data_IF_926363513945
#
_entry.id   IF_926363513945
#
_cell.length_a   1.000
_cell.length_b   1.000
_cell.length_c   1.000
_cell.angle_alpha   90.00
_cell.angle_beta   90.00
_cell.angle_gamma   90.00
#
_symmetry.space_group_name_H-M   'P 1'
#
loop_
_entity.id
_entity.type
_entity.pdbx_description
1 polymer ?
#
# COMPACT_ATOMS: atom_id res chain seq x y z
N UNK A 1 42.60 -13.97 42.21
CA UNK A 1 41.66 -14.23 41.64
C UNK A 1 41.17 -12.78 40.93
N UNK A 2 40.76 -12.94 39.51
CA UNK A 2 40.31 -11.71 38.97
C UNK A 2 38.62 -11.80 39.03
N UNK A 3 37.92 -11.18 39.48
CA UNK A 3 36.44 -11.06 39.38
C UNK A 3 35.62 -10.65 37.92
N UNK A 4 34.79 -11.71 37.63
CA UNK A 4 33.75 -11.72 36.62
C UNK A 4 33.21 -10.87 36.72
N UNK A 5 33.17 -9.34 36.13
CA UNK A 5 32.73 -8.33 35.64
C UNK A 5 31.23 -8.92 34.98
N UNK A 6 30.12 -9.33 35.14
CA UNK A 6 28.69 -9.35 34.61
C UNK A 6 28.78 -8.22 34.22
N UNK A 7 28.62 -8.58 32.57
CA UNK A 7 27.94 -7.63 31.59
C UNK A 7 26.69 -7.92 31.40
N UNK A 8 25.56 -7.46 32.28
CA UNK A 8 24.15 -7.56 32.10
C UNK A 8 24.00 -6.66 31.06
N UNK A 9 23.49 -7.48 29.72
CA UNK A 9 23.11 -6.89 28.57
C UNK A 9 21.68 -6.65 29.02
N UNK A 10 21.97 -5.20 29.04
CA UNK A 10 20.46 -4.45 28.90
C UNK A 10 19.53 -4.74 27.72
N UNK A 11 18.50 -5.69 27.79
CA UNK A 11 17.45 -5.79 26.95
C UNK A 11 16.75 -4.72 26.84
N UNK A 12 16.57 -3.63 25.75
CA UNK A 12 16.13 -2.88 25.32
C UNK A 12 14.78 -3.14 25.54
N UNK A 13 13.58 -3.47 26.17
CA UNK A 13 12.39 -3.64 26.65
C UNK A 13 11.26 -2.48 25.26
N UNK A 14 11.47 -2.87 24.15
CA UNK A 14 11.16 -2.05 23.40
C UNK A 14 10.12 -2.85 22.13
N UNK A 15 9.54 -3.66 22.89
CA UNK A 15 8.27 -4.51 22.01
C UNK A 15 6.94 -3.72 21.77
N UNK A 16 6.74 -3.99 21.07
CA UNK A 16 5.74 -3.21 20.12
C UNK A 16 4.15 -4.01 20.28
N UNK A 17 3.60 -3.29 21.25
CA UNK A 17 2.58 -4.01 22.39
C UNK A 17 1.52 -4.25 21.25
N UNK A 18 1.23 -5.97 21.32
CA UNK A 18 0.33 -6.58 20.25
C UNK A 18 -1.04 -5.80 20.87
N UNK A 19 -2.00 -5.09 20.42
CA UNK A 19 -3.49 -4.68 21.45
C UNK A 19 -4.46 -5.49 21.10
N UNK A 20 -4.28 -6.47 19.88
CA UNK A 20 -5.56 -7.51 19.31
C UNK A 20 -4.95 -8.09 18.48
N UNK A 21 -5.45 -9.59 18.29
CA UNK A 21 -5.25 -10.21 17.31
C UNK A 21 -6.77 -10.91 16.87
N UNK A 22 -7.00 -10.66 15.97
CA UNK A 22 -8.28 -11.39 14.76
C UNK A 22 -7.82 -12.70 14.18
N UNK A 23 -8.85 -13.54 13.41
CA UNK A 23 -8.43 -14.56 12.63
C UNK A 23 -9.78 -14.68 11.88
N UNK A 24 -8.85 -14.41 10.72
CA UNK A 24 -9.64 -14.65 9.82
C UNK A 24 -9.91 -15.87 8.71
N UNK A 25 -10.78 -16.33 8.27
CA UNK A 25 -11.33 -18.10 7.60
C UNK A 25 -9.51 -17.94 6.85
N UNK A 26 -9.11 -17.03 6.17
CA UNK A 26 -8.42 -17.17 5.00
C UNK A 26 -7.40 -16.04 4.57
N UNK A 27 -5.61 -16.34 3.69
CA UNK A 27 -5.34 -14.97 3.89
C UNK A 27 -5.34 -13.67 3.74
N UNK A 28 -5.34 -12.67 4.68
CA UNK A 28 -5.51 -11.43 4.09
C UNK A 28 -4.62 -10.66 3.28
N UNK A 29 -5.77 -10.35 2.15
CA UNK A 29 -5.46 -9.78 0.60
C UNK A 29 -5.43 -8.58 1.05
N UNK A 30 -6.43 -7.56 1.21
CA UNK A 30 -6.09 -6.52 1.51
C UNK A 30 -6.30 -5.94 2.87
N UNK A 31 -6.03 -4.38 3.48
CA UNK A 31 -5.84 -4.47 4.64
C UNK A 31 -5.93 -2.73 4.76
N UNK A 32 -7.22 -2.27 5.35
CA UNK A 32 -7.31 -0.57 5.49
C UNK A 32 -7.63 0.38 6.63
N UNK A 33 -6.86 1.10 7.04
CA UNK A 33 -7.72 1.59 7.90
C UNK A 33 -8.95 2.82 7.72
N UNK A 34 -9.69 3.48 8.44
CA UNK A 34 -10.75 4.16 8.03
C UNK A 34 -9.73 5.60 8.33
N UNK A 35 -10.21 6.59 7.10
CA UNK A 35 -9.24 8.36 7.44
C UNK A 35 -9.48 8.75 8.71
N UNK A 36 -10.58 8.27 9.41
CA UNK A 36 -10.63 8.76 11.22
C UNK A 36 -10.06 7.67 12.05
N UNK A 37 -9.49 6.97 11.87
CA UNK A 37 -9.12 5.61 12.50
C UNK A 37 -9.70 5.07 13.87
N UNK A 38 -11.15 5.18 13.10
CA UNK A 38 -12.10 4.42 13.94
C UNK A 38 -12.23 2.98 13.84
N UNK A 39 -12.15 2.46 12.41
CA UNK A 39 -12.29 1.17 11.36
C UNK A 39 -10.90 0.41 10.95
N UNK A 40 -10.69 -0.68 11.88
CA UNK A 40 -9.86 -1.19 10.43
C UNK A 40 -10.45 -2.08 9.56
N UNK A 41 -10.38 -2.65 8.41
CA UNK A 41 -10.94 -3.58 7.30
C UNK A 41 -10.08 -4.64 6.60
N UNK A 42 -10.62 -5.76 7.06
CA UNK A 42 -9.47 -6.49 6.61
C UNK A 42 -10.61 -7.86 5.37
N UNK A 43 -9.82 -7.90 4.00
CA UNK A 43 -10.57 -8.39 2.82
C UNK A 43 -9.17 -9.61 2.87
N UNK A 44 -10.45 -11.25 2.70
CA UNK A 44 -9.57 -12.53 2.69
C UNK A 44 -9.69 -12.78 1.22
N UNK A 45 -8.86 -13.49 0.65
CA UNK A 45 -8.96 -14.11 -0.38
C UNK A 45 -10.24 -15.07 -0.86
N UNK A 46 -10.84 -16.12 0.66
CA UNK A 46 -11.56 -16.30 0.24
C UNK A 46 -13.44 -15.80 -0.03
N UNK A 47 -12.95 -14.26 0.06
CA UNK A 47 -14.11 -13.29 -0.38
C UNK A 47 -14.56 -12.24 0.42
N UNK A 48 -15.04 -12.76 2.37
CA UNK A 48 -15.76 -12.14 2.96
C UNK A 48 -14.59 -11.03 3.68
N UNK A 49 -14.98 -9.35 3.77
CA UNK A 49 -14.78 -8.27 4.28
C UNK A 49 -15.11 -8.21 5.67
N UNK A 50 -14.28 -8.06 6.72
CA UNK A 50 -14.48 -7.74 8.48
C UNK A 50 -14.07 -6.61 8.22
N UNK A 51 -15.01 -5.40 9.14
CA UNK A 51 -14.78 -4.14 10.25
C UNK A 51 -14.60 -4.72 11.24
N UNK A 52 -13.92 -4.15 11.52
CA UNK A 52 -13.63 -4.24 13.27
C UNK A 52 -13.63 -3.15 13.66
N UNK A 53 -13.89 -2.14 14.70
CA UNK A 53 -13.22 -1.62 16.40
C UNK A 53 -11.98 -1.49 15.90
N UNK A 54 -11.52 -0.68 15.49
CA UNK A 54 -9.76 -0.36 15.61
C UNK A 54 -9.37 -0.35 16.33
N UNK A 55 -9.75 0.17 17.75
CA UNK A 55 -8.72 0.21 19.32
C UNK A 55 -9.45 -1.36 20.04
N UNK A 56 -10.33 -2.11 19.96
CA UNK A 56 -10.44 -3.13 20.30
C UNK A 56 -10.21 -4.29 19.30
N UNK A 57 -10.26 -4.48 18.28
CA UNK A 57 -10.28 -5.63 17.22
C UNK A 57 -11.98 -6.71 17.67
N UNK A 58 -13.07 -5.76 18.09
CA UNK A 58 -14.11 -6.31 17.96
C UNK A 58 -15.20 -6.34 16.69
N UNK A 59 -15.35 -7.31 16.02
CA UNK A 59 -15.80 -7.53 15.18
C UNK A 59 -17.44 -6.59 14.66
N UNK A 60 -17.47 -5.49 14.35
CA UNK A 60 -18.48 -4.68 13.72
C UNK A 60 -19.67 -5.54 12.48
N UNK A 61 -18.69 -5.56 11.68
CA UNK A 61 -19.66 -6.39 10.34
C UNK A 61 -18.62 -7.18 9.91
N UNK A 62 -19.86 -8.40 9.25
CA UNK A 62 -18.84 -9.09 8.44
C UNK A 62 -19.63 -8.69 6.51
N UNK A 63 -19.22 -8.21 5.73
CA UNK A 63 -19.96 -7.86 4.12
C UNK A 63 -19.30 -9.28 3.95
N UNK A 64 -20.21 -9.77 2.67
CA UNK A 64 -20.51 -10.85 1.90
C UNK A 64 -19.18 -10.86 0.71
N UNK A 65 -18.72 -9.81 0.30
CA UNK A 65 -17.51 -9.80 -0.09
C UNK A 65 -17.71 -10.00 -1.86
N UNK A 66 -16.69 -10.63 -2.27
CA UNK A 66 -17.06 -10.76 -3.49
C UNK A 66 -16.98 -12.57 -4.09
N UNK A 67 -17.71 -13.17 -4.87
CA UNK A 67 -17.56 -14.48 -5.26
C UNK A 67 -16.25 -14.72 -6.09
N UNK A 68 -15.09 -15.63 -5.54
CA UNK A 68 -13.86 -16.25 -6.03
C UNK A 68 -13.03 -15.45 -5.15
N UNK A 69 -13.35 -14.05 -5.02
CA UNK A 69 -12.15 -13.29 -4.13
C UNK A 69 -12.31 -11.89 -3.88
N UNK A 70 -12.20 -11.36 -3.10
CA UNK A 70 -11.91 -9.99 -2.95
C UNK A 70 -10.46 -9.50 -3.10
N UNK A 71 -10.06 -8.91 -4.45
CA UNK A 71 -8.54 -8.48 -4.95
C UNK A 71 -8.22 -7.45 -4.14
N UNK A 72 -9.21 -6.26 -3.68
CA UNK A 72 -9.13 -4.72 -2.87
C UNK A 72 -9.78 -4.50 -2.67
N UNK A 73 -9.77 -3.38 -1.43
CA UNK A 73 -10.60 -2.59 -0.65
C UNK A 73 -10.44 -1.41 -0.38
N UNK A 74 -11.03 0.11 -0.61
CA UNK A 74 -10.32 1.14 -0.46
C UNK A 74 -11.24 2.06 0.07
N UNK A 75 -11.35 3.17 1.49
CA UNK A 75 -11.86 4.20 1.85
C UNK A 75 -12.02 5.69 1.01
N UNK A 76 -12.91 5.96 0.67
CA UNK A 76 -13.20 7.45 0.15
C UNK A 76 -12.66 8.14 1.47
N UNK A 77 -12.47 9.48 0.69
CA UNK A 77 -11.32 10.36 1.82
C UNK A 77 -12.38 10.71 2.96
N UNK A 78 -13.71 10.95 3.46
CA UNK A 78 -14.37 11.12 4.17
C UNK A 78 -14.82 9.77 5.24
N UNK A 79 -14.52 8.67 4.96
CA UNK A 79 -14.34 7.26 5.81
C UNK A 79 -16.05 7.03 5.97
N UNK A 80 -16.90 7.21 4.60
CA UNK A 80 -18.30 7.19 4.72
C UNK A 80 -19.04 6.10 3.96
N UNK A 81 -17.67 5.59 2.60
CA UNK A 81 -17.50 4.85 1.89
C UNK A 81 -16.31 4.33 1.76
N UNK A 82 -16.64 2.58 1.90
CA UNK A 82 -15.87 1.64 1.55
C UNK A 82 -16.35 0.98 -0.13
N UNK A 83 -15.44 1.07 -0.84
CA UNK A 83 -15.12 0.16 -2.48
C UNK A 83 -14.58 -1.23 -1.83
N UNK A 84 -15.52 -1.74 -2.47
CA UNK A 84 -14.31 -3.32 -2.71
C UNK A 84 -14.51 -3.93 -4.34
N UNK A 85 -13.39 -4.44 -4.30
CA UNK A 85 -13.21 -5.21 -5.93
C UNK A 85 -12.87 -6.21 -5.65
N UNK A 86 -13.21 -7.45 -6.97
CA UNK A 86 -13.32 -8.86 -6.88
C UNK A 86 -12.95 -9.01 -8.43
N UNK A 87 -12.74 -10.84 -8.05
CA UNK A 87 -12.43 -11.81 -9.19
C UNK A 87 -13.69 -11.77 -9.89
N UNK A 88 -14.62 -11.33 -9.69
CA UNK A 88 -16.01 -11.49 -9.77
C UNK A 88 -16.43 -10.56 -10.98
N UNK A 89 -15.47 -9.75 -11.20
CA UNK A 89 -15.48 -8.86 -12.09
C UNK A 89 -16.43 -7.81 -11.91
N UNK A 90 -17.21 -7.36 -10.22
CA UNK A 90 -17.83 -6.50 -9.78
C UNK A 90 -16.47 -5.47 -8.93
N UNK A 91 -17.56 -4.18 -8.87
CA UNK A 91 -17.66 -3.43 -7.46
C UNK A 91 -18.53 -3.36 -6.52
N UNK A 92 -18.24 -3.07 -5.32
CA UNK A 92 -19.08 -2.70 -4.06
C UNK A 92 -18.48 -1.87 -3.33
N UNK A 93 -19.86 -0.72 -2.93
CA UNK A 93 -19.99 0.23 -2.75
C UNK A 93 -20.54 0.28 -1.23
N UNK A 94 -20.03 0.39 0.04
CA UNK A 94 -20.46 -0.18 1.42
C UNK A 94 -20.68 1.13 2.42
N UNK A 95 -21.91 0.53 3.29
CA UNK A 95 -21.90 1.56 4.04
C UNK A 95 -21.42 1.47 5.15
N UNK A 96 -20.20 1.37 5.58
CA UNK A 96 -19.40 0.91 6.80
C UNK A 96 -19.75 0.74 8.22
N UNK A 97 -21.02 2.24 8.49
CA UNK A 97 -21.16 2.16 9.99
C UNK A 97 -22.67 1.44 10.07
N UNK A 98 -23.60 0.78 8.93
CA UNK A 98 -24.82 -0.29 8.55
C UNK A 98 -24.04 -1.28 8.66
N UNK A 99 -23.04 -1.73 7.78
CA UNK A 99 -22.89 -2.94 7.45
C UNK A 99 -23.28 -3.34 5.98
N UNK A 100 -24.29 -2.72 5.58
CA UNK A 100 -24.75 -2.43 4.32
C UNK A 100 -24.30 -2.16 2.78
N UNK A 101 -24.50 -2.95 2.08
CA UNK A 101 -24.15 -2.79 0.55
C UNK A 101 -25.24 -1.36 -0.20
N UNK A 102 -24.50 -0.52 -0.54
CA UNK A 102 -25.53 1.00 -1.12
C UNK A 102 -25.64 0.44 -2.61
N UNK A 103 -24.68 -0.24 -3.24
CA UNK A 103 -24.47 -0.15 -4.94
C UNK A 103 -23.78 -1.38 -5.29
N UNK A 104 -23.88 -2.21 -6.61
CA UNK A 104 -22.69 -2.84 -6.88
C UNK A 104 -22.54 -2.13 -8.65
N UNK A 105 -21.28 -2.20 -8.91
CA UNK A 105 -20.91 -1.86 -9.70
C UNK A 105 -20.37 -2.89 -11.13
N UNK A 106 -20.58 -3.05 -12.44
CA UNK A 106 -19.78 -4.00 -13.18
C UNK A 106 -19.17 -3.36 -13.63
N UNK A 107 -17.83 -3.56 -12.87
CA UNK A 107 -16.25 -3.58 -13.31
C UNK A 107 -15.58 -3.71 -14.37
N UNK A 108 -16.00 -5.24 -15.01
CA UNK A 108 -16.03 -5.49 -16.53
C UNK A 108 -16.24 -7.18 -16.26
N UNK A 109 -15.48 -7.59 -17.40
CA UNK A 109 -15.81 -9.29 -17.60
C UNK A 109 -14.59 -9.87 -17.10
N UNK A 110 -13.25 -9.08 -16.46
CA UNK A 110 -11.79 -9.33 -15.57
C UNK A 110 -12.16 -8.81 -14.57
N UNK A 111 -11.20 -9.62 -13.15
CA UNK A 111 -11.06 -9.53 -12.41
C UNK A 111 -10.78 -7.67 -12.14
N UNK A 112 -11.43 -7.13 -11.47
CA UNK A 112 -10.70 -5.82 -10.68
C UNK A 112 -9.71 -5.86 -9.62
N UNK A 113 -9.07 -5.44 -10.13
CA UNK A 113 -7.79 -6.00 -9.50
C UNK A 113 -7.61 -4.56 -8.41
N UNK A 114 -7.73 -3.28 -9.31
CA UNK A 114 -7.69 -1.88 -8.41
C UNK A 114 -8.72 -1.16 -8.62
N UNK A 115 -8.34 -0.10 -7.03
CA UNK A 115 -9.12 0.53 -6.99
C UNK A 115 -8.73 2.09 -6.19
N UNK A 116 -8.98 3.34 -6.90
CA UNK A 116 -8.56 4.52 -6.07
C UNK A 116 -9.33 5.18 -5.99
N UNK A 117 -9.90 6.26 -4.97
CA UNK A 117 -10.42 7.23 -4.79
C UNK A 117 -9.44 8.33 -5.21
N UNK A 118 -10.65 9.69 -5.98
CA UNK A 118 -9.53 10.47 -5.65
C UNK A 118 -9.28 11.06 -4.54
N UNK A 119 -8.64 12.12 -4.34
CA UNK A 119 -8.29 12.89 -2.94
C UNK A 119 -9.43 13.34 -2.56
N UNK A 120 -10.23 14.29 -3.36
CA UNK A 120 -11.49 14.43 -2.68
C UNK A 120 -12.82 13.79 -2.10
N UNK A 121 -12.32 12.07 -2.73
CA UNK A 121 -13.41 11.14 -2.33
C UNK A 121 -14.73 11.26 -2.81
N UNK A 122 -15.04 11.90 -3.35
CA UNK A 122 -16.20 11.76 -4.72
C UNK A 122 -16.02 10.85 -6.51
N UNK A 123 -14.93 10.91 -6.60
CA UNK A 123 -14.71 9.55 -7.68
C UNK A 123 -14.25 8.33 -6.98
N UNK A 124 -14.31 7.30 -7.81
CA UNK A 124 -13.94 6.01 -7.77
C UNK A 124 -13.30 5.83 -9.07
N UNK A 125 -12.07 5.73 -9.26
CA UNK A 125 -11.55 4.69 -10.72
C UNK A 125 -11.57 2.95 -10.45
N UNK A 126 -11.21 2.52 -11.24
CA UNK A 126 -11.35 0.80 -11.08
C UNK A 126 -10.63 0.26 -12.58
N UNK A 127 -9.66 -0.51 -12.37
CA UNK A 127 -8.94 -1.20 -13.26
C UNK A 127 -9.10 -2.74 -13.20
N UNK A 128 -10.21 -3.02 -14.14
CA UNK A 128 -10.17 -4.41 -14.67
C UNK A 128 -9.16 -4.83 -15.86
N UNK A 129 -8.57 -5.84 -16.15
CA UNK A 129 -7.14 -6.33 -16.98
C UNK A 129 -6.75 -4.70 -17.81
N UNK A 130 -7.50 -4.58 -19.05
CA UNK A 130 -7.17 -3.15 -19.87
C UNK A 130 -7.71 -2.52 -19.93
N UNK A 131 -9.15 -2.13 -18.88
CA UNK A 131 -9.98 -1.43 -19.05
C UNK A 131 -10.19 -0.37 -17.81
N UNK A 132 -9.83 0.90 -18.11
CA UNK A 132 -9.83 2.04 -16.43
C UNK A 132 -11.30 2.24 -16.68
N UNK A 133 -11.84 2.54 -15.36
CA UNK A 133 -13.18 3.08 -15.59
C UNK A 133 -13.33 4.08 -14.43
N UNK A 134 -14.26 5.14 -14.60
CA UNK A 134 -14.61 6.08 -13.85
C UNK A 134 -15.44 6.24 -13.16
N UNK A 135 -15.99 6.17 -11.77
CA UNK A 135 -17.48 6.17 -11.49
C UNK A 135 -17.66 7.68 -10.20
N UNK A 136 -18.82 8.14 -10.66
CA UNK A 136 -19.22 8.47 -9.04
C UNK A 136 -19.37 7.92 -8.05
N UNK A 137 -18.83 8.62 -6.69
CA UNK A 137 -18.60 7.46 -5.86
C UNK A 137 -19.38 7.62 -4.88
N UNK A 138 -20.64 8.70 -4.73
CA UNK A 138 -21.90 8.32 -4.08
C UNK A 138 -22.92 7.47 -4.80
N UNK A 139 -23.29 7.33 -6.11
CA UNK A 139 -24.07 6.91 -6.42
C UNK A 139 -24.02 5.53 -7.44
N UNK A 140 -22.64 5.34 -7.63
CA UNK A 140 -22.00 4.51 -8.39
C UNK A 140 -22.50 4.46 -9.63
N UNK A 141 -22.65 5.59 -10.30
CA UNK A 141 -22.89 5.90 -11.70
C UNK A 141 -21.54 5.60 -12.39
N UNK A 142 -21.74 5.24 -13.34
CA UNK A 142 -20.24 4.89 -14.68
C UNK A 142 -20.23 6.84 -15.16
N UNK A 143 -18.99 7.29 -14.58
CA UNK A 143 -19.13 8.59 -15.37
C UNK A 143 -18.03 8.78 -17.23
N UNK A 144 -16.96 7.49 -16.72
CA UNK A 144 -16.16 7.59 -17.95
C UNK A 144 -15.66 5.67 -18.39
N UNK A 145 -15.41 5.59 -19.35
CA UNK A 145 -14.75 4.20 -19.79
C UNK A 145 -13.67 4.83 -20.56
N UNK A 146 -12.58 4.93 -19.77
CA UNK A 146 -10.78 5.06 -20.39
C UNK A 146 -10.59 4.30 -22.18
N UNK A 147 -9.85 4.88 -23.27
CA UNK A 147 -9.60 4.01 -24.15
C UNK A 147 -8.62 2.65 -23.79
N UNK A 148 -9.03 1.57 -23.85
CA UNK A 148 -8.20 0.16 -23.91
C UNK A 148 -6.77 0.48 -23.71
N UNK A 149 -6.09 0.54 -22.84
CA UNK A 149 -4.90 0.14 -22.83
C UNK A 149 -4.12 -0.85 -23.67
N UNK A 150 -3.05 -0.94 -23.69
CA UNK A 150 -2.17 -1.87 -24.88
C UNK A 150 -1.86 -3.29 -24.12
N UNK A 151 -1.74 -3.00 -22.56
CA UNK A 151 -1.42 -4.35 -22.12
C UNK A 151 -2.67 -4.18 -20.45
N UNK A 152 -2.47 -4.98 -19.92
CA UNK A 152 -3.07 -5.07 -18.30
C UNK A 152 -2.51 -3.72 -17.57
N UNK A 153 -3.53 -3.32 -16.73
CA UNK A 153 -3.49 -2.08 -16.23
C UNK A 153 -2.51 -2.73 -14.63
N UNK A 154 -1.28 -2.51 -14.29
CA UNK A 154 -0.52 -3.23 -12.99
C UNK A 154 -0.94 -2.22 -11.82
N UNK A 155 -1.28 -1.25 -12.09
CA UNK A 155 -1.41 -0.11 -10.46
C UNK A 155 -2.51 1.21 -11.41
N UNK A 156 -3.21 2.34 -10.50
CA UNK A 156 -4.22 3.05 -10.54
C UNK A 156 -3.56 3.73 -9.49
N UNK A 157 -3.41 5.19 -9.71
CA UNK A 157 -3.33 6.28 -8.74
C UNK A 157 -3.47 7.63 -8.72
N UNK A 158 -4.03 8.17 -7.69
CA UNK A 158 -4.44 10.02 -8.06
C UNK A 158 -3.15 10.73 -8.05
N UNK A 159 -2.73 11.74 -8.60
CA UNK A 159 -2.01 12.98 -8.17
C UNK A 159 -2.38 13.41 -6.70
N UNK A 160 -1.27 13.70 -6.24
CA UNK A 160 -2.13 14.04 -4.68
C UNK A 160 -2.58 15.37 -5.06
N UNK A 161 -3.72 15.97 -4.36
CA UNK A 161 -4.13 17.21 -4.04
C UNK A 161 -4.63 17.64 -5.74
N UNK A 162 -4.80 16.86 -6.42
CA UNK A 162 -5.56 16.99 -8.37
C UNK A 162 -6.67 16.39 -8.11
N UNK A 163 -7.12 16.38 -9.40
CA UNK A 163 -7.96 15.23 -10.19
C UNK A 163 -7.16 14.35 -11.25
N UNK A 164 -5.85 14.34 -11.10
CA UNK A 164 -5.32 13.45 -12.75
C UNK A 164 -4.92 12.54 -11.82
N UNK A 165 -5.48 11.08 -12.83
CA UNK A 165 -5.69 9.71 -12.23
C UNK A 165 -4.31 9.86 -13.39
N UNK A 166 -3.64 8.47 -12.45
CA UNK A 166 -2.73 7.50 -13.43
C UNK A 166 -3.02 6.18 -13.88
N UNK A 167 -2.77 5.70 -14.53
CA UNK A 167 -2.59 4.24 -15.08
C UNK A 167 -1.51 3.54 -14.95
N UNK A 168 -0.42 2.52 -14.90
CA UNK A 168 0.67 2.13 -15.37
C UNK A 168 0.03 0.66 -15.84
N UNK A 169 0.97 0.02 -16.99
CA UNK A 169 1.00 -0.65 -17.70
C UNK A 169 1.96 -1.39 -18.30
N UNK A 170 2.51 -2.50 -19.28
CA UNK A 170 3.19 -2.24 -20.50
C UNK A 170 3.49 -1.13 -21.02
N UNK A 171 4.44 -0.66 -21.07
CA UNK A 171 4.51 0.63 -22.15
C UNK A 171 4.50 1.83 -21.57
N UNK A 172 4.10 2.06 -20.27
CA UNK A 172 4.52 3.37 -19.24
C UNK A 172 3.44 3.75 -18.39
N UNK A 173 3.28 4.86 -18.07
CA UNK A 173 2.42 5.73 -17.47
C UNK A 173 1.63 6.63 -18.02
N UNK A 174 0.20 6.61 -18.35
CA UNK A 174 -0.64 7.29 -18.89
C UNK A 174 -1.48 8.29 -17.68
N UNK A 175 -1.85 9.61 -17.82
CA UNK A 175 -2.59 10.63 -16.78
C UNK A 175 -3.29 11.07 -17.60
N UNK A 176 -4.74 11.24 -17.32
CA UNK A 176 -6.29 11.07 -17.56
C UNK A 176 -6.58 12.32 -16.32
N UNK A 177 -7.35 12.75 -17.10
CA UNK A 177 -8.56 13.89 -16.68
C UNK A 177 -9.72 13.09 -16.37
N UNK A 178 -10.72 13.79 -15.51
CA UNK A 178 -12.28 13.08 -15.80
C UNK A 178 -13.10 13.34 -17.05
N UNK A 179 -12.62 14.43 -17.79
CA UNK A 179 -13.79 14.92 -18.59
C UNK A 179 -13.54 14.40 -20.14
N UNK A 180 -11.88 13.70 -20.47
CA UNK A 180 -11.24 13.42 -21.15
C UNK A 180 -10.89 12.11 -21.33
N UNK A 181 -11.46 11.55 -22.93
CA UNK A 181 -10.99 10.38 -23.32
C UNK A 181 -9.42 10.14 -23.87
N UNK A 182 -8.86 11.38 -23.90
CA UNK A 182 -7.24 11.07 -24.18
C UNK A 182 -6.41 11.35 -22.95
N UNK A 183 -5.44 10.83 -23.03
CA UNK A 183 -4.23 10.90 -21.62
C UNK A 183 -4.25 12.42 -22.21
N UNK A 184 -3.91 13.24 -20.96
CA UNK A 184 -3.21 14.37 -20.61
C UNK A 184 -1.30 14.50 -20.92
N UNK A 185 -1.21 13.57 -20.59
CA UNK A 185 0.15 12.88 -20.72
C UNK A 185 0.83 11.57 -21.01
N UNK A 186 1.62 10.75 -21.51
CA UNK A 186 2.46 9.56 -21.64
C UNK A 186 3.91 9.44 -21.32
N UNK A 187 4.03 9.23 -19.85
CA UNK A 187 5.88 8.66 -19.75
C UNK A 187 5.60 7.41 -20.33
N UNK A 188 6.49 6.99 -21.53
CA UNK A 188 6.78 6.03 -21.95
C UNK A 188 8.09 5.13 -21.45
N UNK A 189 7.94 3.90 -21.25
CA UNK A 189 8.74 2.88 -20.60
C UNK A 189 8.51 1.68 -21.43
N UNK A 190 9.42 1.32 -21.95
CA UNK A 190 9.68 -0.41 -22.64
C UNK A 190 10.01 -1.50 -21.91
N UNK A 191 8.98 -1.31 -20.70
CA UNK A 191 9.32 -2.52 -19.66
C UNK A 191 7.83 -3.09 -19.00
N UNK A 192 7.54 -3.83 -18.42
CA UNK A 192 6.57 -4.20 -17.24
C UNK A 192 6.41 -3.53 -16.12
N UNK A 193 5.66 -1.93 -15.35
CA UNK A 193 5.32 -1.67 -14.39
C UNK A 193 4.97 -2.31 -13.85
N UNK A 194 5.03 -2.87 -12.31
CA UNK A 194 4.01 -3.68 -11.30
C UNK A 194 3.65 -2.83 -10.54
N UNK A 195 3.74 -1.45 -10.19
CA UNK A 195 3.55 -0.63 -9.10
C UNK A 195 3.96 0.40 -8.98
N UNK A 196 3.03 1.77 -8.77
CA UNK A 196 3.29 3.11 -8.94
C UNK A 196 3.21 3.69 -7.76
N UNK A 197 3.75 4.59 -7.43
CA UNK A 197 3.76 5.50 -6.01
C UNK A 197 4.43 6.95 -6.43
N UNK A 198 3.23 7.51 -5.76
CA UNK A 198 2.96 9.23 -6.10
C UNK A 198 3.89 9.92 -4.81
N UNK A 199 5.04 11.05 -4.92
CA UNK A 199 5.27 11.95 -3.85
C UNK A 199 3.99 12.14 -2.62
N UNK A 200 4.11 12.14 -1.88
CA UNK A 200 2.86 13.50 -1.23
C UNK A 200 3.02 14.17 -1.57
N UNK A 201 4.06 15.16 -2.05
CA UNK A 201 4.06 16.75 -2.80
C UNK A 201 3.50 16.25 -4.48
N UNK A 202 3.48 15.37 -5.16
CA UNK A 202 2.75 15.24 -5.78
C UNK A 202 3.96 15.58 -7.30
N UNK A 203 5.26 15.65 -6.87
CA UNK A 203 6.64 15.91 -7.76
C UNK A 203 6.84 14.73 -8.87
N UNK A 204 6.73 13.83 -8.29
CA UNK A 204 7.36 12.56 -7.97
C UNK A 204 6.53 11.20 -8.30
N UNK A 205 7.25 10.03 -9.63
CA UNK A 205 6.47 9.13 -9.57
C UNK A 205 7.29 7.93 -9.20
N UNK A 206 7.35 6.89 -8.56
CA UNK A 206 8.43 5.98 -8.19
C UNK A 206 7.49 5.12 -9.30
N UNK A 207 8.52 4.24 -9.96
CA UNK A 207 7.81 2.87 -10.49
C UNK A 207 8.57 1.93 -9.85
N UNK A 208 7.86 0.59 -9.22
CA UNK A 208 8.88 -0.61 -9.47
C UNK A 208 8.73 -1.53 -10.68
N UNK A 209 9.41 -2.12 -11.34
CA UNK A 209 9.87 -2.99 -12.34
C UNK A 209 9.77 -4.48 -12.51
N UNK A 210 9.40 -5.12 -13.42
CA UNK A 210 9.50 -6.72 -13.68
C UNK A 210 11.09 -7.07 -13.66
N UNK A 211 11.76 -6.40 -14.39
CA UNK A 211 12.96 -6.13 -14.89
C UNK A 211 14.39 -5.89 -13.43
N UNK A 212 13.47 -6.03 -12.54
CA UNK A 212 14.60 -5.46 -10.90
C UNK A 212 15.38 -3.96 -11.06
N UNK A 213 14.92 -2.99 -11.61
CA UNK A 213 14.52 -1.79 -11.98
C UNK A 213 13.65 -0.98 -10.78
N UNK A 214 14.18 0.72 -10.38
CA UNK A 214 12.89 1.47 -10.12
C UNK A 214 13.42 2.81 -10.86
N UNK A 215 11.93 3.28 -11.71
CA UNK A 215 12.11 4.38 -12.74
C UNK A 215 11.86 5.71 -11.39
N UNK A 216 12.43 6.57 -11.36
CA UNK A 216 11.66 7.80 -10.80
C UNK A 216 11.66 8.96 -11.57
N UNK A 217 10.44 9.44 -11.99
CA UNK A 217 9.91 10.04 -12.89
C UNK A 217 9.90 11.47 -12.43
N UNK A 218 10.22 12.29 -12.82
CA UNK A 218 10.37 13.88 -12.44
C UNK A 218 8.91 14.18 -13.49
N UNK A 219 7.86 14.86 -12.29
CA UNK A 219 6.68 14.55 -13.27
C UNK A 219 6.40 16.31 -14.06
N UNK A 220 7.29 17.05 -13.86
CA UNK A 220 7.39 18.32 -14.27
C UNK A 220 7.75 17.94 -16.15
N UNK A 221 8.56 17.53 -15.96
CA UNK A 221 9.10 17.27 -17.50
C UNK A 221 9.20 15.91 -18.10
N UNK A 222 8.99 14.69 -17.18
CA UNK A 222 8.53 13.75 -17.65
C UNK A 222 10.22 12.90 -18.26
N UNK A 223 11.26 13.94 -16.80
CA UNK A 223 12.46 13.14 -16.46
C UNK A 223 12.45 11.72 -16.06
N UNK A 224 13.05 10.66 -16.57
CA UNK A 224 13.53 9.24 -16.08
C UNK A 224 14.47 9.41 -15.27
N UNK A 225 14.61 8.62 -13.84
CA UNK A 225 16.41 8.46 -13.33
C UNK A 225 15.89 6.97 -12.90
N UNK A 226 16.79 6.41 -13.93
CA UNK A 226 16.81 4.40 -13.01
C UNK A 226 17.59 4.03 -11.84
N UNK A 227 17.06 3.44 -11.50
CA UNK A 227 17.93 3.05 -10.19
C UNK A 227 17.94 1.32 -10.04
N UNK A 228 19.11 1.10 -10.01
CA UNK A 228 19.27 -0.72 -10.35
C UNK A 228 20.06 -1.17 -8.48
N UNK A 229 20.33 -2.15 -9.05
CA UNK A 229 21.08 -3.46 -8.41
C UNK A 229 19.95 -4.06 -7.26
N UNK A 230 18.68 -4.03 -7.86
CA UNK A 230 17.84 -4.73 -7.42
C UNK A 230 17.92 -6.70 -7.78
N UNK A 231 18.59 -7.47 -6.95
CA UNK A 231 18.43 -8.71 -7.43
C UNK A 231 16.78 -9.36 -7.80
N UNK A 232 15.83 -8.78 -7.13
CA UNK A 232 14.78 -9.16 -8.14
C UNK A 232 13.54 -8.04 -8.42
N UNK A 233 12.51 -8.61 -8.96
CA UNK A 233 11.52 -7.72 -9.06
C UNK A 233 11.17 -6.89 -8.00
N UNK A 234 10.56 -5.06 -8.71
CA UNK A 234 9.97 -4.52 -7.36
C UNK A 234 8.52 -3.97 -7.40
N UNK A 235 7.88 -4.44 -6.08
CA UNK A 235 6.76 -4.62 -5.95
C UNK A 235 6.14 -3.65 -4.83
N UNK A 236 7.03 -3.60 -3.94
CA UNK A 236 6.73 -2.91 -2.61
C UNK A 236 8.10 -1.13 -2.89
N UNK A 237 6.73 -0.28 -2.60
CA UNK A 237 7.34 1.15 -2.42
C UNK A 237 6.63 2.04 -1.74
N UNK A 238 7.26 2.93 -0.78
CA UNK A 238 6.38 3.49 0.33
C UNK A 238 7.36 4.96 0.13
N UNK A 239 6.57 6.04 -0.09
CA UNK A 239 7.22 7.52 0.62
C UNK A 239 6.95 8.02 1.61
N UNK A 240 7.92 8.52 2.30
CA UNK A 240 7.84 9.09 3.32
C UNK A 240 7.23 10.54 3.74
N UNK A 241 6.51 11.15 4.37
CA UNK A 241 5.30 12.45 4.29
C UNK A 241 6.21 13.42 3.32
N UNK A 242 7.26 14.03 3.81
CA UNK A 242 7.91 14.75 3.49
C UNK A 242 8.70 14.89 2.09
N UNK A 243 8.45 13.93 1.14
CA UNK A 243 8.80 13.40 -0.15
C UNK A 243 9.95 13.30 -0.26
N UNK A 244 11.09 13.27 0.83
CA UNK A 244 12.62 13.11 0.78
C UNK A 244 13.05 12.05 0.45
N UNK A 245 12.71 10.48 1.42
CA UNK A 245 12.82 9.04 1.38
C UNK A 245 12.11 8.50 0.83
N UNK A 246 12.58 7.73 -0.59
CA UNK A 246 11.55 6.12 -0.88
C UNK A 246 12.31 5.15 -0.41
N UNK A 247 11.42 4.42 0.41
CA UNK A 247 11.74 3.15 0.44
C UNK A 247 11.29 1.66 -0.41
N UNK A 248 12.14 1.36 -0.83
CA UNK A 248 11.87 0.23 -2.27
C UNK A 248 12.23 -1.33 -2.02
N UNK A 249 11.32 -2.18 -2.15
CA UNK A 249 11.71 -3.96 -1.58
C UNK A 249 12.52 -4.44 -2.80
N UNK A 250 12.22 -5.42 -3.32
CA UNK A 250 12.53 -6.46 -4.30
C UNK A 250 13.99 -7.51 -3.85
N UNK A 251 14.01 -7.65 -2.25
CA UNK A 251 14.56 -8.74 -1.67
C UNK A 251 14.43 -8.60 -0.28
N UNK A 252 14.99 -9.40 0.30
CA UNK A 252 15.22 -9.79 1.89
C UNK A 252 15.48 -8.01 2.34
N UNK A 253 16.07 -7.06 1.55
CA UNK A 253 16.63 -5.78 1.99
C UNK A 253 16.04 -5.16 1.39
N UNK A 254 15.39 -3.91 2.52
CA UNK A 254 14.80 -2.58 1.84
C UNK A 254 15.63 -1.46 1.58
N UNK A 255 15.67 -0.82 0.63
CA UNK A 255 16.77 -0.05 0.08
C UNK A 255 16.10 1.01 0.37
N UNK A 256 16.74 2.09 0.90
CA UNK A 256 16.02 3.63 1.10
C UNK A 256 16.82 4.42 0.40
N UNK A 257 16.54 5.51 -0.17
CA UNK A 257 16.93 6.65 -1.27
C UNK A 257 16.31 8.08 -1.20
N UNK A 258 17.27 8.53 -0.72
CA UNK A 258 17.18 9.95 -0.47
C UNK A 258 17.30 10.87 -1.87
N UNK A 259 15.73 11.59 -2.11
CA UNK A 259 15.15 12.07 -3.14
C UNK A 259 15.11 13.54 -2.53
N UNK A 260 15.90 13.95 -1.76
CA UNK A 260 16.43 15.20 -1.79
C UNK A 260 16.97 16.14 -3.43
N UNK A 261 16.90 17.29 -2.99
CA UNK A 261 17.82 17.91 -3.98
C UNK A 261 16.93 17.46 -5.93
N UNK A 262 17.77 17.21 -7.09
CA UNK A 262 17.62 16.35 -7.89
C UNK A 262 16.99 14.98 -8.16
N UNK A 263 16.95 14.26 -7.20
CA UNK A 263 15.76 13.48 -6.70
C UNK A 263 17.26 12.47 -6.69
N UNK A 264 17.30 10.83 -6.69
CA UNK A 264 18.36 9.62 -5.97
C UNK A 264 19.37 9.73 -6.84
N UNK A 265 19.65 10.12 -8.05
CA UNK A 265 20.65 10.39 -8.75
C UNK A 265 21.87 10.45 -7.89
N UNK A 266 23.00 10.30 -7.63
CA UNK A 266 24.63 10.21 -7.10
C UNK A 266 24.32 9.96 -5.68
N UNK A 267 23.05 9.48 -5.04
CA UNK A 267 22.79 9.38 -3.61
C UNK A 267 23.46 8.22 -3.58
N UNK A 268 23.86 7.52 -2.17
CA UNK A 268 24.33 6.61 -1.57
C UNK A 268 22.83 5.64 -0.66
N UNK A 269 22.31 4.98 -1.22
CA UNK A 269 21.25 4.51 -0.51
C UNK A 269 21.45 3.89 0.75
N UNK A 270 20.41 4.07 1.79
CA UNK A 270 20.65 3.29 3.12
C UNK A 270 19.93 1.94 2.84
N UNK A 271 20.44 0.80 3.49
CA UNK A 271 19.74 -0.72 3.33
C UNK A 271 19.41 -1.15 4.77
N UNK A 272 18.31 -1.60 4.48
CA UNK A 272 17.72 -2.18 5.71
C UNK A 272 17.65 -3.60 5.83
N UNK A 273 18.75 -4.46 6.94
CA UNK A 273 18.85 -5.35 6.71
C UNK A 273 18.34 -6.44 7.82
N UNK A 274 17.42 -7.06 7.97
CA UNK A 274 16.96 -7.39 9.14
C UNK A 274 15.64 -8.81 8.88
N UNK A 275 15.86 -9.01 7.52
CA UNK A 275 14.47 -9.83 7.06
C UNK A 275 15.30 -11.06 6.43
N UNK A 276 15.19 -12.34 6.67
CA UNK A 276 15.56 -13.44 5.82
C UNK A 276 14.95 -14.04 5.38
N UNK A 277 13.98 -13.70 4.02
CA UNK A 277 13.26 -13.98 3.14
C UNK A 277 12.62 -12.52 2.79
N UNK A 278 12.10 -12.45 1.27
CA UNK A 278 11.29 -11.48 0.63
C UNK A 278 10.79 -10.10 1.87
N UNK A 279 11.21 -9.14 1.12
CA UNK A 279 10.07 -8.21 1.84
C UNK A 279 8.78 -8.31 0.95
N UNK A 280 8.04 -8.04 2.23
CA UNK A 280 6.26 -8.53 1.42
C UNK A 280 5.35 -7.03 1.20
N UNK A 281 5.85 -6.02 2.69
CA UNK A 281 5.04 -4.87 2.63
C UNK A 281 6.22 -3.66 3.17
N UNK A 282 6.29 -2.78 2.55
CA UNK A 282 6.77 -1.59 3.40
C UNK A 282 5.75 -0.30 3.45
N UNK A 283 6.12 0.34 4.89
CA UNK A 283 5.12 1.33 4.84
C UNK A 283 6.22 2.82 5.92
N UNK A 284 6.17 3.45 5.18
CA UNK A 284 6.67 4.83 6.03
C UNK A 284 5.46 5.26 7.20
N UNK A 285 5.78 5.56 8.59
CA UNK A 285 4.85 6.38 9.45
C UNK A 285 4.36 7.87 8.57
N UNK A 286 3.25 8.19 8.83
CA UNK A 286 2.22 9.38 8.26
C UNK A 286 3.26 10.37 8.37
N UNK A 287 3.75 10.63 10.07
CA UNK A 287 4.08 11.90 10.43
C UNK A 287 4.89 11.96 11.40
N UNK A 288 6.01 10.75 11.57
CA UNK A 288 6.93 10.05 12.11
C UNK A 288 8.23 9.91 11.32
N UNK A 289 9.26 9.34 12.28
CA UNK A 289 10.50 9.10 11.99
C UNK A 289 10.70 7.63 11.66
N UNK A 290 9.63 6.61 11.12
CA UNK A 290 9.49 5.39 11.21
C UNK A 290 9.32 4.92 9.87
N UNK A 291 9.63 3.75 10.22
CA UNK A 291 9.42 2.99 8.49
C UNK A 291 9.24 1.24 9.21
N UNK A 292 7.95 0.65 8.85
CA UNK A 292 7.76 -0.65 9.26
C UNK A 292 7.65 -1.43 8.02
N UNK A 293 8.89 -2.98 8.28
CA UNK A 293 8.99 -3.68 6.89
C UNK A 293 8.16 -5.06 7.45
N UNK A 294 7.82 -5.66 6.52
CA UNK A 294 6.97 -6.99 6.36
C UNK A 294 7.81 -8.00 5.51
N UNK A 295 7.92 -9.07 5.76
CA UNK A 295 8.55 -10.21 4.79
C UNK A 295 7.44 -11.46 5.19
N UNK A 296 8.09 -12.44 4.14
CA UNK A 296 7.56 -13.49 4.19
C UNK A 296 7.90 -14.70 4.99
N UNK A 297 8.93 -14.06 6.01
CA UNK A 297 10.05 -14.93 6.98
C UNK A 297 8.67 -14.56 8.37
N UNK A 298 7.68 -13.91 8.32
CA UNK A 298 6.94 -13.78 9.64
C UNK A 298 7.23 -12.82 10.28
N UNK A 299 7.86 -12.19 9.93
CA UNK A 299 8.54 -10.86 10.67
C UNK A 299 7.95 -9.37 10.47
N UNK A 300 7.82 -8.52 11.19
CA UNK A 300 7.90 -7.17 11.12
C UNK A 300 8.85 -6.63 11.71
N UNK A 301 9.78 -5.82 10.96
CA UNK A 301 10.50 -4.88 11.93
C UNK A 301 10.48 -3.65 11.58
N UNK A 302 10.78 -2.81 12.65
CA UNK A 302 10.08 -1.13 12.57
C UNK A 302 12.03 -0.67 13.08
N UNK A 303 11.70 0.67 11.95
CA UNK A 303 13.49 0.92 11.83
C UNK A 303 13.24 2.96 12.33
N UNK A 304 14.35 2.95 12.74
CA UNK A 304 14.41 4.47 13.20
C UNK A 304 15.05 5.49 11.46
N UNK A 305 14.74 6.13 10.16
CA UNK A 305 15.36 6.48 9.23
C UNK A 305 16.89 7.37 9.54
N UNK A 306 16.80 7.76 10.48
CA UNK A 306 18.08 8.63 10.82
C UNK A 306 18.75 7.63 11.63
N UNK A 307 18.67 6.73 12.09
CA UNK A 307 19.69 5.17 12.90
C UNK A 307 19.28 3.50 12.23
N UNK A 308 19.90 3.97 10.76
CA UNK A 308 19.08 2.85 9.65
C UNK A 308 20.04 1.55 10.83
N UNK A 309 21.19 1.45 11.41
CA UNK A 309 22.10 0.55 11.05
C UNK A 309 21.30 -0.77 11.67
N UNK A 310 20.15 -0.47 12.95
CA UNK A 310 20.04 -1.40 13.70
C UNK A 310 18.66 -1.49 13.66
N UNK A 311 17.35 -2.46 13.22
CA UNK A 311 15.91 -2.51 13.61
C UNK A 311 16.09 -1.91 14.94
N UNK A 312 14.48 -0.92 15.62
CA UNK A 312 14.22 -0.82 16.35
C UNK A 312 13.75 -2.25 17.56
N UNK A 313 12.75 -2.62 16.57
CA UNK A 313 12.02 -3.96 17.13
C UNK A 313 11.92 -4.80 16.11
N UNK A 314 11.73 -6.19 16.01
CA UNK A 314 11.39 -7.09 15.61
C UNK A 314 10.56 -7.74 15.78
N UNK A 315 9.40 -8.28 15.54
CA UNK A 315 8.35 -9.30 15.77
C UNK A 315 7.60 -10.41 14.94
N UNK A 316 7.60 -11.22 15.34
CA UNK A 316 7.51 -12.94 15.12
C UNK A 316 5.90 -12.59 14.82
N UNK A 317 4.78 -13.24 13.74
CA UNK A 317 3.87 -13.60 13.63
C UNK A 317 3.71 -14.86 13.23
N UNK A 318 4.29 -15.65 13.05
CA UNK A 318 4.64 -17.12 12.80
C UNK A 318 4.37 -17.97 11.18
N UNK A 319 3.67 -16.70 10.38
CA UNK A 319 3.24 -16.76 9.35
C UNK A 319 3.58 -16.27 8.07
N UNK A 320 3.96 -15.64 6.95
CA UNK A 320 4.60 -14.89 5.94
C UNK A 320 3.33 -13.98 6.37
N UNK A 321 4.32 -12.25 6.56
CA UNK A 321 2.92 -11.16 6.49
C UNK A 321 3.08 -10.91 5.46
N UNK A 322 1.86 -10.63 4.98
CA UNK A 322 1.05 -10.30 3.73
C UNK A 322 0.29 -8.60 3.21
N UNK A 323 0.23 -8.21 4.64
CA UNK A 323 -0.33 -6.75 4.48
C UNK A 323 0.40 -5.87 5.66
N UNK A 324 0.75 -4.70 5.54
CA UNK A 324 0.74 -3.86 6.49
C UNK A 324 0.48 -2.38 6.21
N UNK A 325 -0.10 -2.01 7.36
CA UNK A 325 -0.51 -0.17 7.25
C UNK A 325 -0.46 0.12 8.69
N UNK A 326 -0.51 1.52 8.64
CA UNK A 326 -0.37 2.70 9.81
C UNK A 326 -1.20 2.92 9.86
N UNK A 327 -1.81 3.55 10.98
CA UNK A 327 -2.98 4.42 11.31
C UNK A 327 -3.10 5.55 11.02
N UNK A 328 -3.99 6.32 10.19
CA UNK A 328 -4.32 7.42 9.88
C UNK A 328 -3.70 8.67 11.41
N UNK A 329 -3.46 8.22 12.72
CA UNK A 329 -2.98 9.24 14.01
C UNK A 329 -1.11 8.22 13.85
N UNK A 330 -0.95 7.09 13.04
CA UNK A 330 0.33 6.71 13.80
C UNK A 330 0.17 6.02 14.86
N UNK A 331 -0.59 5.89 16.22
CA UNK A 331 -0.43 5.46 17.36
C UNK A 331 -0.83 3.78 16.93
N UNK A 332 -0.90 3.32 16.28
CA UNK A 332 -1.12 1.92 15.74
C UNK A 332 -0.82 1.40 14.61
N UNK A 333 -0.43 0.16 14.36
CA UNK A 333 -0.35 -0.57 13.05
C UNK A 333 -0.54 -1.87 12.69
N UNK A 334 -1.21 -2.00 11.94
CA UNK A 334 -1.73 -3.31 11.52
C UNK A 334 -1.05 -4.20 10.68
N UNK A 335 -1.54 -5.88 10.37
CA UNK A 335 -0.63 -6.66 9.83
C UNK A 335 -1.84 -7.23 9.42
N UNK A 336 -1.86 -8.05 8.19
CA UNK A 336 -2.67 -9.56 7.58
C UNK A 336 -1.34 -10.39 7.60
N UNK A 337 -1.94 -11.47 7.29
CA UNK A 337 -0.84 -12.74 7.51
C UNK A 337 -1.70 -13.67 6.23
N UNK A 338 -0.72 -14.83 5.63
CA UNK A 338 -1.29 -15.55 4.71
C UNK A 338 -1.85 -16.89 5.61
N UNK A 339 -1.80 -17.00 6.51
CA UNK A 339 -2.76 -17.43 7.51
C UNK A 339 -4.20 -17.04 8.34
N UNK A 340 -4.18 -15.83 8.12
CA UNK A 340 -5.28 -15.10 8.04
C UNK A 340 -5.39 -14.24 9.56
N UNK A 341 -3.99 -14.08 9.58
CA UNK A 341 -4.23 -13.67 11.30
C UNK A 341 -4.24 -12.03 10.78
N UNK A 342 -5.24 -11.12 11.54
CA UNK A 342 -5.22 -9.74 11.46
C UNK A 342 -4.73 -9.32 12.94
N UNK A 343 -3.66 -8.84 12.91
CA UNK A 343 -3.15 -8.13 14.19
C UNK A 343 -2.94 -6.84 14.63
N UNK A 344 -2.98 -5.47 15.47
CA UNK A 344 -2.66 -4.66 15.75
C UNK A 344 -1.73 -4.27 16.78
N UNK A 345 -1.07 -3.58 16.61
CA UNK A 345 0.20 -3.24 17.55
C UNK A 345 0.27 -1.61 17.38
N UNK A 346 1.03 -1.22 18.91
CA UNK A 346 1.29 -0.30 18.92
C UNK A 346 2.92 0.09 18.24
N UNK A 347 3.50 0.80 17.63
CA UNK A 347 4.44 1.26 17.34
C UNK A 347 5.60 1.34 18.24
N UNK A 348 7.25 1.12 18.35
CA UNK A 348 7.73 1.36 19.49
C UNK A 348 7.84 2.76 19.43
N UNK A 349 8.15 3.40 20.70
CA UNK A 349 8.10 4.91 20.80
C UNK A 349 9.64 5.39 20.50
N UNK A 350 9.72 6.54 20.24
CA UNK A 350 11.39 7.14 19.42
C UNK A 350 11.04 8.18 20.49
N UNK A 351 12.71 7.73 21.56
CA UNK A 351 13.18 8.69 22.31
C UNK A 351 14.15 9.72 21.86
#
# INVERSE_FOLDING_TARGET
MPGIKSTSKRILDTHSRQQWLAQLDDHVNSLAWSPDGKWLVAASVSGPITIFAAKTGQVQHILGGHTFGTCEIAWNASGTILASAGEDGQIRLWDPEHGQERCKLSGGAAWVEHLAWSPQGDLLASAAGRILRLWNGTDGHMLQEYPKHSSTISAIEWQPNTQVLTSASYGGISFWQPESNEPLRIFEWKGSILVIAWSPDGRYIATGDQDATVHFWIVKDGQDLQMYGYPTKVRELSWNNSSRYLATGGSDITTVWDCSGKGPAGSKPIQLQGHAAFVSAIAFQHHGPLIATASADGNVVFWHIAKPKRPLVQTAFGSSVSQLAWSPDDQLVAFGTEAGVVTVCTPPQVR
#
